data_IF_662753367236
#
_entry.id   IF_662753367236
#
_cell.length_a   1.000
_cell.length_b   1.000
_cell.length_c   1.000
_cell.angle_alpha   90.00
_cell.angle_beta   90.00
_cell.angle_gamma   90.00
#
_symmetry.space_group_name_H-M   'P 1'
#
loop_
_entity.id
_entity.type
_entity.pdbx_description
1 polymer ?
#
# COMPACT_ATOMS: atom_id res chain seq x y z
N UNK A 1 5.96 -10.26 11.20
CA UNK A 1 5.73 -9.34 11.24
C UNK A 1 4.75 -9.05 9.90
N UNK A 2 3.51 -7.81 10.09
CA UNK A 2 2.86 -7.55 9.08
C UNK A 2 2.91 -6.49 8.34
N UNK A 3 2.74 -7.12 6.50
CA UNK A 3 2.98 -6.10 5.81
C UNK A 3 2.54 -4.41 5.92
N UNK A 4 1.81 -4.59 6.74
CA UNK A 4 0.88 -3.33 7.29
C UNK A 4 1.83 -2.40 7.70
N UNK A 5 2.28 -3.06 8.71
CA UNK A 5 3.30 -1.93 9.59
C UNK A 5 4.45 -1.66 8.78
N UNK A 6 5.13 -2.49 7.73
CA UNK A 6 5.95 -2.11 6.79
C UNK A 6 5.64 -1.07 6.15
N UNK A 7 4.60 -0.98 5.52
CA UNK A 7 4.39 0.15 4.84
C UNK A 7 3.68 1.15 5.41
N UNK A 8 3.61 1.65 7.02
CA UNK A 8 3.24 2.13 7.66
C UNK A 8 4.76 3.03 8.04
N UNK A 9 5.74 2.05 8.29
CA UNK A 9 7.13 2.44 8.26
C UNK A 9 8.10 2.99 7.51
N UNK A 10 7.60 2.61 6.05
CA UNK A 10 8.12 3.03 4.78
C UNK A 10 7.83 4.47 4.78
N UNK A 11 6.17 4.62 4.48
CA UNK A 11 5.19 5.90 4.47
C UNK A 11 6.14 7.25 5.57
N UNK A 12 6.43 6.80 6.93
CA UNK A 12 7.07 7.35 7.46
C UNK A 12 8.36 7.81 7.43
N UNK A 13 8.96 7.02 7.00
CA UNK A 13 10.34 6.97 6.74
C UNK A 13 10.47 7.69 5.41
N UNK A 14 9.94 7.98 4.51
CA UNK A 14 9.97 8.23 3.06
C UNK A 14 9.16 9.95 3.15
N UNK A 15 8.55 10.30 4.60
CA UNK A 15 8.08 11.69 4.48
C UNK A 15 6.66 12.01 4.19
N UNK A 16 6.07 10.59 3.95
CA UNK A 16 4.85 10.74 3.50
C UNK A 16 3.71 11.56 3.94
N UNK A 17 3.87 10.83 5.48
CA UNK A 17 2.91 10.93 6.79
C UNK A 17 3.99 11.14 7.49
N UNK A 18 4.00 11.97 9.21
CA UNK A 18 4.55 12.27 10.13
C UNK A 18 4.64 11.04 11.49
N UNK A 19 3.30 10.34 10.82
CA UNK A 19 3.03 9.13 11.95
C UNK A 19 2.74 8.03 10.89
N UNK A 20 2.89 6.71 10.55
CA UNK A 20 2.72 5.55 10.18
C UNK A 20 1.50 5.20 9.91
N UNK A 21 1.20 5.27 11.79
CA UNK A 21 -0.61 5.13 12.35
C UNK A 21 -1.13 5.72 11.45
N UNK A 22 -1.35 6.46 11.36
CA UNK A 22 -2.30 7.71 10.43
C UNK A 22 -2.75 6.91 9.36
N UNK A 23 -2.21 5.86 8.78
CA UNK A 23 -2.47 5.63 7.64
C UNK A 23 -3.89 4.60 7.32
N UNK A 24 -3.68 4.25 8.71
CA UNK A 24 -4.94 2.87 9.10
C UNK A 24 -6.36 3.83 9.08
N UNK A 25 -6.42 4.80 9.57
CA UNK A 25 -7.79 5.61 9.45
C UNK A 25 -8.30 6.09 8.16
N UNK A 26 -6.88 6.73 7.08
CA UNK A 26 -6.90 6.56 5.73
C UNK A 26 -7.81 5.76 5.38
N UNK A 27 -6.60 4.49 5.58
CA UNK A 27 -7.26 3.53 4.48
C UNK A 27 -8.44 3.09 4.75
N UNK A 28 -8.72 3.01 6.24
CA UNK A 28 -10.27 2.58 6.52
C UNK A 28 -11.33 3.52 6.05
N UNK A 29 -11.55 5.05 5.90
CA UNK A 29 -12.16 5.91 5.22
C UNK A 29 -12.44 4.96 3.39
N UNK A 30 -11.04 4.81 2.83
CA UNK A 30 -11.14 4.14 1.69
C UNK A 30 -12.07 2.95 1.31
N UNK A 31 -11.43 2.55 2.10
CA UNK A 31 -12.49 0.62 2.35
C UNK A 31 -14.14 1.09 2.28
N UNK A 32 -14.05 1.86 3.38
CA UNK A 32 -15.79 2.01 3.93
C UNK A 32 -16.18 2.98 2.64
N UNK A 33 -16.25 3.69 1.85
CA UNK A 33 -16.38 4.38 0.57
C UNK A 33 -16.46 3.29 -0.64
N UNK A 34 -15.31 2.96 -0.86
CA UNK A 34 -15.04 1.72 -1.74
C UNK A 34 -16.29 0.42 -1.86
N UNK A 35 -16.68 -0.16 -0.34
CA UNK A 35 -17.55 -1.10 0.08
C UNK A 35 -19.07 -0.46 -0.53
N UNK A 36 -19.12 1.01 0.06
CA UNK A 36 -20.47 1.15 -0.27
C UNK A 36 -21.13 2.35 -1.42
N UNK A 37 -19.75 1.95 -2.11
CA UNK A 37 -20.11 2.40 -3.74
C UNK A 37 -20.10 1.04 -5.09
N UNK A 38 -19.03 0.26 -4.81
CA UNK A 38 -18.60 -0.91 -5.93
C UNK A 38 -20.06 -1.20 -6.24
N UNK A 39 -21.11 -1.40 -5.29
CA UNK A 39 -22.18 -2.49 -5.95
C UNK A 39 -23.46 -1.66 -6.79
N UNK A 40 -23.25 -0.21 -6.75
CA UNK A 40 -24.27 0.53 -7.30
C UNK A 40 -23.60 1.58 -8.49
N UNK A 41 -23.63 1.41 -9.46
CA UNK A 41 -23.17 2.03 -10.94
C UNK A 41 -22.75 3.33 -10.65
N UNK A 42 -23.47 4.23 -10.49
CA UNK A 42 -23.81 5.37 -10.64
C UNK A 42 -22.94 5.98 -9.13
N UNK A 43 -22.79 5.51 -8.02
CA UNK A 43 -22.02 5.92 -6.79
C UNK A 43 -20.64 5.35 -7.62
N UNK A 44 -20.20 4.26 -7.93
CA UNK A 44 -19.21 3.68 -8.10
C UNK A 44 -18.56 4.82 -9.22
N UNK A 45 -18.94 5.07 -10.61
CA UNK A 45 -18.75 6.04 -11.40
C UNK A 45 -18.18 7.36 -10.28
N UNK A 46 -19.02 8.23 -9.80
CA UNK A 46 -18.69 9.62 -9.43
C UNK A 46 -17.55 9.38 -8.26
N UNK A 47 -17.35 8.19 -7.45
CA UNK A 47 -16.43 8.50 -6.27
C UNK A 47 -14.79 7.63 -6.75
N UNK A 48 -14.71 6.44 -7.50
CA UNK A 48 -13.90 5.72 -8.33
C UNK A 48 -11.94 6.20 -8.11
N UNK A 49 -12.56 7.33 -9.07
CA UNK A 49 -11.32 8.28 -9.40
C UNK A 49 -10.77 8.95 -7.82
N UNK A 50 -11.56 9.36 -7.36
CA UNK A 50 -11.69 10.31 -5.77
C UNK A 50 -11.05 9.02 -4.74
N UNK A 51 -11.09 8.04 -5.25
CA UNK A 51 -10.73 6.48 -3.98
C UNK A 51 -9.46 6.46 -4.79
N UNK A 52 -9.07 6.90 -5.77
CA UNK A 52 -7.79 6.08 -6.81
C UNK A 52 -7.71 5.33 -7.60
N UNK A 53 -9.41 4.72 -8.05
CA UNK A 53 -9.65 3.28 -8.92
C UNK A 53 -10.09 3.97 -9.84
N UNK A 54 -9.75 5.36 -10.25
CA UNK A 54 -10.59 5.72 -11.80
C UNK A 54 -10.03 4.32 -12.93
N UNK A 55 -9.18 3.40 -13.00
CA UNK A 55 -9.21 2.78 -14.25
C UNK A 55 -9.92 0.97 -13.97
N UNK A 56 -10.54 0.96 -12.92
CA UNK A 56 -11.42 -0.09 -12.50
C UNK A 56 -12.87 0.10 -12.95
N UNK A 57 -13.74 -0.81 -13.99
CA UNK A 57 -15.17 -0.38 -13.81
C UNK A 57 -15.97 -0.85 -12.29
N UNK A 58 -17.04 -1.23 -12.59
CA UNK A 58 -17.93 -1.88 -11.44
C UNK A 58 -17.67 -3.39 -11.08
N UNK A 59 -17.36 -3.92 -12.27
CA UNK A 59 -17.57 -5.47 -12.14
C UNK A 59 -16.13 -5.87 -11.53
N UNK A 60 -14.74 -5.23 -12.22
CA UNK A 60 -13.63 -5.40 -11.31
C UNK A 60 -13.49 -5.00 -10.40
N UNK A 61 -13.89 -3.77 -10.11
CA UNK A 61 -14.33 -3.75 -8.14
C UNK A 61 -14.66 -4.57 -7.68
N UNK A 62 -15.89 -5.02 -8.15
CA UNK A 62 -16.71 -6.30 -7.13
C UNK A 62 -15.73 -7.51 -7.25
N UNK A 63 -14.92 -7.54 -7.91
CA UNK A 63 -14.01 -8.86 -7.58
C UNK A 63 -12.15 -8.64 -7.71
N UNK A 64 -12.06 -7.60 -7.27
CA UNK A 64 -10.41 -6.92 -6.92
C UNK A 64 -10.39 -7.99 -5.85
N UNK A 65 -9.16 -8.39 -5.92
CA UNK A 65 -8.42 -9.26 -4.95
C UNK A 65 -7.78 -8.06 -4.08
N UNK A 66 -7.68 -8.37 -2.70
CA UNK A 66 -7.20 -7.95 -1.60
C UNK A 66 -5.43 -7.16 -1.66
N UNK A 67 -4.80 -7.62 -2.54
CA UNK A 67 -3.29 -7.12 -2.78
C UNK A 67 -3.59 -5.71 -3.66
N UNK A 68 -4.92 -6.24 -4.95
CA UNK A 68 -4.93 -5.06 -5.85
C UNK A 68 -5.30 -3.63 -5.08
N UNK A 69 -6.68 -4.05 -3.95
CA UNK A 69 -6.83 -3.24 -3.59
C UNK A 69 -5.77 -1.91 -2.64
N UNK A 70 -5.25 -3.24 -1.77
CA UNK A 70 -4.59 -2.13 -0.84
C UNK A 70 -3.05 -1.32 -1.67
N UNK A 71 -3.11 -2.11 -2.56
CA UNK A 71 -1.54 -1.91 -3.25
C UNK A 71 -2.22 -0.51 -4.01
N UNK A 72 -3.58 -0.24 -4.40
CA UNK A 72 -3.95 1.16 -5.19
C UNK A 72 -4.01 1.82 -4.32
N UNK A 73 -5.35 1.54 -2.69
CA UNK A 73 -5.37 2.60 -1.51
C UNK A 73 -4.16 2.87 -1.21
N UNK A 74 -3.31 2.29 -0.67
CA UNK A 74 -1.94 2.74 -0.07
C UNK A 74 -1.64 3.48 -1.45
N UNK A 75 -0.89 3.43 -2.05
CA UNK A 75 -0.59 4.34 -3.08
C UNK A 75 -1.06 5.57 -3.15
N UNK A 76 -2.57 5.72 -3.43
CA UNK A 76 -2.96 6.60 -3.05
C UNK A 76 -2.97 7.14 -2.33
N UNK A 77 -3.28 7.08 -1.11
CA UNK A 77 -3.18 7.73 0.21
C UNK A 77 -1.79 7.97 0.87
N UNK A 78 -0.65 7.41 0.63
CA UNK A 78 0.42 8.07 0.98
C UNK A 78 1.37 8.78 -0.54
N UNK A 79 0.77 8.81 -1.81
CA UNK A 79 1.71 9.37 -2.95
C UNK A 79 3.02 8.63 -3.17
N UNK A 80 2.98 7.28 -2.61
CA UNK A 80 3.84 6.60 -2.90
C UNK A 80 3.77 5.64 -4.04
N UNK A 81 4.79 5.30 -4.59
CA UNK A 81 4.23 3.77 -5.74
C UNK A 81 4.68 2.44 -4.66
N UNK A 82 3.98 1.94 -4.01
CA UNK A 82 4.26 0.34 -3.13
C UNK A 82 4.36 -0.69 -4.09
N UNK A 83 4.42 -0.72 -5.20
CA UNK A 83 4.22 -1.55 -6.37
C UNK A 83 6.16 -2.52 -5.78
N UNK A 84 7.15 -1.69 -5.67
CA UNK A 84 8.69 -2.46 -5.28
C UNK A 84 8.64 -2.69 -3.77
N UNK A 85 7.54 -2.64 -2.99
CA UNK A 85 7.52 -3.12 -1.57
C UNK A 85 6.52 -4.53 -1.79
N UNK A 86 5.54 -4.46 -2.38
CA UNK A 86 4.68 -5.57 -2.66
C UNK A 86 5.35 -7.22 -3.65
N UNK A 87 6.17 -6.32 -4.53
CA UNK A 87 7.49 -7.76 -5.31
C UNK A 87 8.21 -8.15 -4.83
N UNK A 88 8.81 -7.07 -3.38
CA UNK A 88 9.95 -7.58 -2.52
C UNK A 88 9.59 -8.72 -1.40
N UNK A 89 8.01 -8.45 -0.91
CA UNK A 89 7.30 -9.27 -0.36
C UNK A 89 6.58 -10.60 -1.00
N UNK A 90 6.82 -10.85 -2.18
CA UNK A 90 6.54 -11.96 -2.88
C UNK A 90 4.29 -11.63 -3.21
N UNK A 91 4.38 -10.60 -3.09
CA UNK A 91 2.48 -10.64 -3.38
C UNK A 91 2.53 -10.23 -4.89
N UNK A 92 1.48 -10.92 -5.25
CA UNK A 92 0.45 -11.25 -6.66
C UNK A 92 0.15 -9.99 -6.43
N UNK A 93 0.27 -8.94 -7.46
CA UNK A 93 -0.37 -7.61 -8.07
C UNK A 93 -1.00 -8.14 -9.54
N UNK A 94 -2.05 -7.52 -10.15
CA UNK A 94 -2.83 -7.99 -11.10
C UNK A 94 -1.77 -6.36 -12.02
N UNK A 95 -1.91 -6.68 -13.36
CA UNK A 95 -1.73 -6.01 -14.70
C UNK A 95 -2.43 -4.87 -14.30
N UNK A 96 -3.96 -5.21 -14.10
CA UNK A 96 -4.72 -3.94 -14.09
C UNK A 96 -4.59 -2.83 -12.82
N UNK A 97 -4.11 -3.23 -11.47
CA UNK A 97 -3.30 -2.48 -10.30
C UNK A 97 -1.92 -2.01 -11.06
N UNK A 98 -1.21 -2.70 -11.16
CA UNK A 98 -0.22 -1.98 -11.96
C UNK A 98 -0.45 -0.98 -12.53
N UNK A 99 -0.31 -0.98 -13.33
CA UNK A 99 -0.97 0.37 -14.53
C UNK A 99 -1.81 1.26 -13.27
N UNK A 100 -2.71 0.79 -12.90
CA UNK A 100 -3.83 2.17 -11.90
C UNK A 100 -2.07 2.91 -11.10
N UNK A 101 -1.35 2.09 -10.48
CA UNK A 101 -0.38 2.84 -9.68
C UNK A 101 0.63 3.69 -10.14
N UNK A 102 0.73 2.79 -11.13
CA UNK A 102 1.95 3.78 -12.38
C UNK A 102 1.31 5.12 -12.85
N UNK A 103 0.21 5.18 -13.30
CA UNK A 103 -0.49 5.79 -14.08
C UNK A 103 -0.48 7.48 -12.42
N UNK A 104 -0.41 7.02 -11.36
CA UNK A 104 -0.45 8.15 -10.51
C UNK A 104 1.33 9.09 -10.84
N UNK A 105 2.22 8.28 -10.92
CA UNK A 105 3.50 8.95 -11.17
C UNK A 105 3.72 9.28 -9.69
N UNK A 106 3.84 8.41 -8.67
CA UNK A 106 4.83 8.57 -7.67
C UNK A 106 5.66 8.26 -7.70
N UNK A 107 6.87 8.69 -6.42
CA UNK A 107 7.67 8.13 -6.22
C UNK A 107 7.85 6.35 -5.76
N UNK A 108 8.65 6.00 -6.25
CA UNK A 108 8.97 4.30 -5.49
C UNK A 108 8.98 4.41 -4.10
N UNK A 109 8.79 3.28 -3.57
CA UNK A 109 9.44 2.84 -2.03
C UNK A 109 10.61 2.32 -2.05
N UNK A 110 10.94 2.73 -0.76
CA UNK A 110 12.03 2.13 -0.54
C UNK A 110 12.38 0.30 -0.45
N UNK A 111 13.13 -0.03 -0.72
CA UNK A 111 13.30 -1.65 -0.94
C UNK A 111 13.74 -2.18 0.75
N UNK A 112 13.28 -1.94 1.87
CA UNK A 112 13.97 -2.21 3.32
C UNK A 112 12.74 -3.07 3.98
N UNK A 113 13.11 -3.38 5.36
CA UNK A 113 12.13 -4.06 6.07
C UNK A 113 12.74 -3.68 7.13
N UNK A 114 11.74 -2.91 7.97
CA UNK A 114 11.83 -2.16 9.03
C UNK A 114 12.57 -3.57 10.59
N UNK A 115 13.29 -3.96 11.16
CA UNK A 115 13.13 -4.45 12.26
C UNK A 115 13.13 -3.53 13.20
N UNK A 116 12.23 -4.94 13.76
CA UNK A 116 11.43 -3.99 15.08
C UNK A 116 12.31 -4.64 16.35
N UNK A 117 12.60 -4.35 17.74
CA UNK A 117 13.17 -4.84 18.54
C UNK A 117 11.88 -5.39 19.51
N UNK A 118 12.10 -6.36 20.50
CA UNK A 118 11.18 -7.00 21.10
C UNK A 118 10.35 -5.84 22.12
N UNK A 119 10.84 -5.06 22.55
CA UNK A 119 10.56 -4.05 23.55
C UNK A 119 9.91 -2.67 22.75
N UNK A 120 10.41 -2.26 21.70
CA UNK A 120 9.88 -1.51 21.09
C UNK A 120 9.32 -1.46 20.29
N UNK A 121 8.13 -2.43 20.13
CA UNK A 121 7.38 -2.91 18.79
C UNK A 121 6.16 -2.06 18.88
N UNK A 122 5.55 -1.17 19.54
CA UNK A 122 4.60 -0.45 19.82
C UNK A 122 4.62 1.14 19.93
N UNK A 123 6.24 1.59 20.33
CA UNK A 123 6.78 2.63 20.62
C UNK A 123 7.35 3.74 19.26
N UNK A 124 7.48 2.98 18.01
CA UNK A 124 7.70 4.03 17.21
C UNK A 124 8.18 3.30 15.79
N UNK A 125 7.95 3.74 14.62
CA UNK A 125 8.46 3.77 13.55
C UNK A 125 10.10 3.87 12.86
N UNK A 126 10.74 4.74 14.13
CA UNK A 126 12.13 4.86 13.64
C UNK A 126 12.92 3.92 14.23
N UNK A 127 12.60 2.51 13.60
CA UNK A 127 13.42 1.50 13.47
C UNK A 127 14.73 0.94 12.75
N UNK A 128 15.84 0.23 12.94
CA UNK A 128 16.81 -0.25 12.37
C UNK A 128 15.97 -0.59 10.81
N UNK A 129 16.75 0.00 9.96
CA UNK A 129 16.04 -1.36 8.65
C UNK A 129 17.13 -2.08 7.94
N UNK A 130 16.88 -3.23 7.06
CA UNK A 130 17.21 -4.55 6.77
C UNK A 130 17.47 -4.07 5.17
N UNK A 131 17.96 -3.78 4.48
CA UNK A 131 17.80 -3.79 3.21
C UNK A 131 17.99 -5.07 2.52
N UNK A 132 16.69 -5.18 1.81
CA UNK A 132 16.19 -6.42 0.93
C UNK A 132 16.11 -5.98 -0.71
N UNK A 133 17.35 -5.98 -1.37
CA UNK A 133 17.06 -6.22 -2.57
C UNK A 133 17.39 -6.76 -3.57
N UNK A 134 17.10 -7.89 -3.29
CA UNK A 134 16.97 -9.01 -4.04
C UNK A 134 18.59 -10.43 -4.33
N UNK A 135 19.47 -9.38 -3.80
CA UNK A 135 20.50 -10.07 -4.19
C UNK A 135 21.41 -10.57 -2.46
N UNK A 136 20.46 -11.04 -1.53
CA UNK A 136 21.06 -11.37 -0.36
C UNK A 136 20.39 -13.30 -0.45
N UNK A 137 21.27 -14.18 -0.14
CA UNK A 137 21.35 -15.45 0.00
C UNK A 137 21.22 -15.70 1.52
N UNK A 138 20.61 -16.61 1.60
CA UNK A 138 20.83 -17.46 3.09
C UNK A 138 21.69 -18.77 2.93
N UNK A 139 21.83 -18.62 4.16
CA UNK A 139 21.42 -17.82 5.50
C UNK A 139 21.96 -16.60 4.97
N UNK A 140 21.30 -15.53 6.05
CA UNK A 140 21.70 -14.07 5.83
C UNK A 140 23.25 -14.20 7.21
N UNK A 141 23.91 -13.63 6.88
CA UNK A 141 25.15 -13.53 8.05
C UNK A 141 25.40 -11.98 8.30
#
# INVERSE_FOLDING_TARGET
>A
MSIMVQMYATAQKQGAVSNGWHLLPRLHIILREFEASKNELKKWDGIKAQLGFSLFDQNEAKSISNNDFLVVAMSHATQLNYLPLFDMWGLAVSDKAKLQVNQFGYPATIKQVFAFEKDGYCYGLDMPTLAIDGIQTWPFN
#
